data_IF_534740350583
#
_entry.id   IF_534740350583
#
_cell.length_a   1.000
_cell.length_b   1.000
_cell.length_c   1.000
_cell.angle_alpha   90.00
_cell.angle_beta   90.00
_cell.angle_gamma   90.00
#
_symmetry.space_group_name_H-M   'P 1'
#
loop_
_entity.id
_entity.type
_entity.pdbx_description
1 polymer ?
#
# COMPACT_ATOMS: atom_id res chain seq x y z
N UNK A 1 1.92 11.50 26.77
CA UNK A 1 1.51 10.70 25.38
C UNK A 1 2.82 10.73 24.08
N UNK A 2 3.03 9.38 24.39
CA UNK A 2 4.53 9.32 22.75
C UNK A 2 3.33 10.29 21.52
N UNK A 3 4.05 11.21 21.12
CA UNK A 3 3.60 11.89 19.95
C UNK A 3 3.63 10.76 18.80
N UNK A 4 2.45 9.66 18.42
CA UNK A 4 2.51 8.64 17.28
C UNK A 4 2.27 9.55 16.13
N UNK A 5 3.33 10.34 15.34
CA UNK A 5 3.57 10.89 14.33
C UNK A 5 3.17 9.25 13.24
N UNK A 6 2.26 9.29 12.74
CA UNK A 6 1.51 8.72 11.79
C UNK A 6 2.69 8.27 10.40
N UNK A 7 2.66 7.59 9.82
CA UNK A 7 4.18 7.00 9.21
C UNK A 7 3.22 8.20 7.59
N UNK A 8 3.94 8.50 7.13
CA UNK A 8 3.56 8.97 5.64
C UNK A 8 3.83 8.33 4.32
N UNK A 9 2.74 8.01 3.87
CA UNK A 9 2.80 6.91 2.25
C UNK A 9 2.25 7.43 1.51
N UNK A 10 3.31 7.57 0.41
CA UNK A 10 2.67 7.95 -1.00
C UNK A 10 2.04 6.26 -1.69
N UNK A 11 1.39 7.22 -2.15
CA UNK A 11 0.30 5.70 -3.19
C UNK A 11 0.81 5.83 -4.29
N UNK A 12 0.74 4.52 -5.34
CA UNK A 12 1.09 4.75 -6.30
C UNK A 12 -0.15 4.49 -7.35
N UNK A 13 -0.16 5.16 -8.51
CA UNK A 13 -1.45 5.23 -9.77
C UNK A 13 -1.60 3.87 -9.63
N UNK A 14 -1.47 2.69 -9.81
CA UNK A 14 -2.06 1.84 -9.56
C UNK A 14 -2.61 1.23 -8.85
N UNK A 15 -1.95 1.38 -7.53
CA UNK A 15 -2.98 1.20 -6.03
C UNK A 15 -3.94 1.94 -6.43
N UNK A 16 -4.34 3.38 -6.82
CA UNK A 16 -5.52 4.26 -6.95
C UNK A 16 -6.50 3.42 -7.96
N UNK A 17 -5.92 2.75 -8.73
CA UNK A 17 -6.57 2.73 -9.96
C UNK A 17 -7.44 1.12 -10.08
N UNK A 18 -6.81 0.72 -8.86
CA UNK A 18 -7.26 -1.00 -8.14
C UNK A 18 -8.22 -0.59 -7.38
N UNK A 19 -9.52 -0.89 -7.47
CA UNK A 19 -10.77 -0.69 -6.55
C UNK A 19 -10.32 -1.27 -5.11
N UNK A 20 -9.75 -2.70 -5.21
CA UNK A 20 -9.73 -3.55 -3.84
C UNK A 20 -8.47 -2.73 -2.81
N UNK A 21 -7.13 -2.91 -3.45
CA UNK A 21 -6.67 -2.20 -2.64
C UNK A 21 -6.43 -1.01 -2.31
N UNK A 22 -7.51 0.08 -2.93
CA UNK A 22 -7.33 1.26 -2.83
C UNK A 22 -8.01 1.63 -1.23
N UNK A 23 -9.62 0.97 -1.85
CA UNK A 23 -10.67 1.01 -1.17
C UNK A 23 -10.30 0.41 0.61
N UNK A 24 -9.51 -0.83 0.41
CA UNK A 24 -9.27 -1.49 1.47
C UNK A 24 -8.15 -0.38 2.39
N UNK A 25 -7.19 0.37 1.68
CA UNK A 25 -6.30 1.24 2.16
C UNK A 25 -6.67 2.60 2.32
N UNK A 26 -7.65 3.01 2.16
CA UNK A 26 -8.05 4.11 2.72
C UNK A 26 -9.14 3.94 3.40
N UNK A 27 -10.04 2.96 3.72
CA UNK A 27 -10.87 2.46 4.20
C UNK A 27 -10.39 2.65 6.25
N UNK A 28 -9.27 1.91 5.79
CA UNK A 28 -8.73 2.01 7.10
C UNK A 28 -7.62 2.99 7.94
N UNK A 29 -7.50 3.91 7.03
CA UNK A 29 -6.94 4.67 7.27
C UNK A 29 -7.07 5.66 8.40
N UNK A 30 -8.40 5.63 8.76
CA UNK A 30 -8.98 6.41 10.27
C UNK A 30 -8.38 6.02 10.99
N UNK A 31 -8.56 4.29 11.63
CA UNK A 31 -7.91 3.37 12.52
C UNK A 31 -6.55 3.22 12.71
N UNK A 32 -5.69 3.63 11.68
CA UNK A 32 -4.58 3.26 11.13
C UNK A 32 -3.36 4.05 11.65
N UNK A 33 -1.95 3.26 12.22
CA UNK A 33 -0.88 4.59 12.18
C UNK A 33 -0.43 4.94 10.87
N UNK A 34 -0.97 5.39 9.96
CA UNK A 34 -0.35 6.11 8.66
C UNK A 34 -1.11 7.02 8.18
N UNK A 35 -1.02 7.85 7.57
CA UNK A 35 -1.39 8.82 6.70
C UNK A 35 -1.12 8.24 5.12
N UNK A 36 -2.24 8.76 4.12
CA UNK A 36 -1.90 8.38 2.92
C UNK A 36 -2.30 9.68 2.01
N UNK A 37 -1.07 10.28 1.13
CA UNK A 37 -0.90 11.49 0.23
C UNK A 37 -0.26 10.46 -0.97
N UNK A 38 -0.72 11.23 -2.39
CA UNK A 38 -0.53 11.10 -3.49
C UNK A 38 0.04 12.51 -4.48
N UNK A 39 0.08 12.21 -5.64
CA UNK A 39 0.45 13.98 -6.29
C UNK A 39 -0.35 13.70 -8.03
N UNK A 40 -0.45 15.24 -8.19
CA UNK A 40 -2.03 14.93 -9.02
C UNK A 40 -1.45 14.53 -10.32
N UNK A 41 -0.13 14.14 -10.97
CA UNK A 41 0.36 13.06 -11.74
C UNK A 41 0.14 11.54 -11.24
N UNK A 42 -0.08 11.58 -10.25
CA UNK A 42 -0.67 9.90 -9.60
C UNK A 42 -1.82 9.40 -10.34
N UNK A 43 -2.96 11.09 -9.48
CA UNK A 43 -4.38 10.98 -10.03
C UNK A 43 -4.76 10.83 -11.26
N UNK A 44 -3.68 11.56 -11.92
CA UNK A 44 -4.09 11.90 -13.21
C UNK A 44 -3.85 10.43 -14.29
N UNK A 45 -2.88 9.50 -13.87
CA UNK A 45 -2.17 8.34 -14.51
C UNK A 45 -2.79 7.43 -13.70
N UNK A 46 -3.73 7.57 -12.74
CA UNK A 46 -4.46 6.54 -12.44
C UNK A 46 -6.14 6.46 -12.53
N UNK A 47 -6.63 7.86 -12.63
CA UNK A 47 -7.61 7.85 -13.97
C UNK A 47 -7.78 7.45 -15.71
N UNK A 48 -6.39 8.04 -15.96
CA UNK A 48 -6.19 7.48 -17.63
C UNK A 48 -6.56 6.02 -17.70
N UNK A 49 -5.65 5.13 -16.58
CA UNK A 49 -6.12 3.81 -16.50
C UNK A 49 -6.90 2.93 -16.20
N UNK A 50 -7.85 3.63 -15.47
CA UNK A 50 -9.31 3.47 -15.19
C UNK A 50 -10.31 3.35 -16.14
N UNK A 51 -11.03 1.58 -15.66
CA UNK A 51 -12.42 1.71 -16.13
C UNK A 51 -13.26 2.55 -16.10
N UNK A 52 -14.04 2.98 -17.66
CA UNK A 52 -14.71 4.49 -17.56
C UNK A 52 -15.96 4.05 -16.56
N UNK A 53 -16.38 2.60 -16.40
CA UNK A 53 -17.46 2.36 -14.91
C UNK A 53 -17.07 2.74 -13.74
N UNK A 54 -15.81 3.04 -13.49
CA UNK A 54 -15.35 3.20 -12.13
C UNK A 54 -15.29 4.84 -12.01
N UNK A 55 -15.80 4.62 -10.63
CA UNK A 55 -15.32 6.36 -10.31
C UNK A 55 -14.46 6.87 -10.04
N UNK A 56 -14.52 7.87 -10.97
CA UNK A 56 -12.63 8.88 -10.86
C UNK A 56 -12.06 9.49 -10.00
N UNK A 57 -10.93 9.22 -9.59
CA UNK A 57 -10.14 8.86 -8.31
C UNK A 57 -9.92 10.61 -7.83
N UNK A 58 -10.19 11.77 -8.76
CA UNK A 58 -10.46 12.92 -8.14
C UNK A 58 -11.94 12.70 -7.36
N UNK A 59 -12.90 11.98 -7.82
CA UNK A 59 -14.13 12.45 -7.20
C UNK A 59 -14.32 11.83 -6.28
N UNK A 60 -13.28 10.71 -5.65
CA UNK A 60 -13.36 10.11 -4.35
C UNK A 60 -12.29 11.19 -3.41
N UNK A 61 -11.37 11.44 -4.31
CA UNK A 61 -10.55 12.29 -3.67
C UNK A 61 -11.65 13.76 -2.40
N UNK A 62 -12.39 14.35 -3.66
CA UNK A 62 -13.26 15.65 -3.08
C UNK A 62 -14.04 15.17 -2.05
N UNK A 63 -15.02 13.74 -2.38
CA UNK A 63 -15.90 13.41 -1.21
C UNK A 63 -15.19 13.26 0.18
N UNK A 64 -14.25 12.38 0.20
CA UNK A 64 -13.07 11.79 1.31
C UNK A 64 -12.13 12.51 1.93
N UNK A 65 -11.59 14.09 1.22
CA UNK A 65 -10.76 14.96 1.63
C UNK A 65 -9.45 14.13 1.42
N UNK A 66 -9.00 13.64 0.76
CA UNK A 66 -7.70 12.90 0.34
C UNK A 66 -6.87 13.76 -0.07
N UNK A 67 -5.63 13.61 0.93
CA UNK A 67 -4.73 14.70 0.42
C UNK A 67 -3.60 14.15 -0.55
N UNK A 68 -3.92 15.46 -1.04
CA UNK A 68 -2.71 15.76 -2.39
C UNK A 68 -1.54 16.03 -2.24
N UNK A 69 -0.31 16.15 -2.72
CA UNK A 69 1.16 17.03 -1.71
C UNK A 69 1.29 17.85 -4.25
N UNK A 70 2.36 18.59 -3.85
CA UNK A 70 2.73 18.45 -5.37
C UNK A 70 3.64 17.50 -6.19
N UNK A 71 3.28 18.21 -7.43
CA UNK A 71 4.12 17.23 -8.10
C UNK A 71 5.68 17.30 -8.53
N UNK A 72 6.32 16.36 -8.36
CA UNK A 72 8.08 16.80 -8.67
C UNK A 72 8.73 17.58 -9.49
N UNK A 73 9.14 18.34 -9.11
CA UNK A 73 10.15 18.98 -10.17
C UNK A 73 10.43 18.14 -10.81
N UNK A 74 10.99 18.78 -12.71
CA UNK A 74 11.97 18.15 -13.10
C UNK A 74 13.33 17.57 -12.89
N UNK A 75 14.10 18.60 -11.89
CA UNK A 75 15.44 18.18 -11.34
C UNK A 75 15.48 17.00 -10.80
N UNK A 76 14.19 17.15 -9.83
CA UNK A 76 14.15 16.08 -9.04
C UNK A 76 14.01 14.80 -9.46
N UNK A 77 13.15 14.26 -10.61
CA UNK A 77 13.42 13.23 -11.19
C UNK A 77 14.50 13.05 -12.20
N UNK A 78 15.24 13.87 -12.77
CA UNK A 78 16.16 13.75 -13.47
C UNK A 78 17.50 13.04 -12.33
N UNK A 79 17.61 13.59 -11.27
CA UNK A 79 18.34 12.85 -10.09
C UNK A 79 17.86 11.21 -9.90
N UNK A 80 17.07 10.86 -10.23
CA UNK A 80 16.54 9.22 -10.29
C UNK A 80 17.78 8.35 -11.19
N UNK A 81 18.25 7.28 -10.86
CA UNK A 81 19.17 6.79 -11.30
C UNK A 81 18.74 5.35 -11.90
N UNK A 82 18.15 4.55 -10.95
CA UNK A 82 18.03 2.81 -11.45
C UNK A 82 16.36 2.51 -10.54
N UNK A 83 15.53 3.54 -10.49
CA UNK A 83 14.47 3.73 -10.73
C UNK A 83 13.47 3.43 -12.09
N UNK A 84 12.29 2.43 -12.76
CA UNK A 84 12.43 2.78 -14.10
C UNK A 84 11.23 3.84 -14.43
N UNK A 85 11.80 4.42 -15.37
CA UNK A 85 11.63 5.96 -16.27
C UNK A 85 10.51 6.22 -15.98
N UNK A 86 9.17 5.70 -16.00
CA UNK A 86 8.13 5.93 -15.97
C UNK A 86 7.36 6.00 -14.66
N UNK A 87 8.01 5.64 -13.53
CA UNK A 87 8.07 5.43 -12.08
C UNK A 87 9.02 6.66 -11.45
N UNK A 88 9.58 7.12 -11.79
CA UNK A 88 10.61 8.46 -11.44
C UNK A 88 9.32 9.54 -10.99
N UNK A 89 8.63 10.12 -11.77
CA UNK A 89 8.07 10.97 -11.14
C UNK A 89 7.15 10.59 -9.51
N UNK A 90 6.75 9.47 -9.48
CA UNK A 90 6.12 8.89 -8.30
C UNK A 90 6.73 9.11 -7.23
N UNK A 91 8.34 8.30 -7.39
CA UNK A 91 8.89 8.28 -6.67
C UNK A 91 10.02 9.86 -6.40
N UNK A 92 10.07 10.56 -7.18
CA UNK A 92 10.12 12.16 -7.16
C UNK A 92 9.27 12.85 -5.97
N UNK A 93 7.99 12.76 -6.23
CA UNK A 93 7.29 12.98 -5.01
C UNK A 93 6.99 12.55 -4.30
N UNK A 94 7.29 11.57 -3.77
CA UNK A 94 7.46 10.19 -2.19
C UNK A 94 8.31 11.30 -1.50
N UNK A 95 9.79 11.51 -2.42
CA UNK A 95 10.60 12.18 -1.87
C UNK A 95 10.10 13.34 -1.14
N UNK A 96 9.89 14.03 -1.96
CA UNK A 96 9.32 15.41 -2.12
C UNK A 96 8.46 15.61 -0.37
N UNK A 97 7.53 15.00 -0.95
CA UNK A 97 6.80 14.55 0.37
C UNK A 97 7.09 14.43 1.64
N UNK A 98 8.37 13.75 1.80
CA UNK A 98 8.84 13.12 2.84
C UNK A 98 8.16 11.50 3.29
N UNK A 99 7.83 10.74 2.38
CA UNK A 99 7.04 9.89 2.76
C UNK A 99 8.25 9.01 3.03
N UNK A 100 7.47 7.62 3.51
CA UNK A 100 8.64 6.61 4.31
C UNK A 100 8.71 5.38 3.73
N UNK A 101 7.47 5.41 2.94
CA UNK A 101 6.85 4.01 2.05
C UNK A 101 5.92 4.54 1.05
N UNK A 102 6.52 3.71 -0.25
CA UNK A 102 5.97 3.97 -1.52
C UNK A 102 4.89 2.66 -1.80
N UNK A 103 3.75 3.07 -1.60
CA UNK A 103 2.77 1.72 -1.80
C UNK A 103 2.37 1.50 -3.44
N UNK A 104 2.52 0.25 -3.73
CA UNK A 104 2.71 -0.23 -4.85
C UNK A 104 2.81 -1.21 -5.33
N UNK A 105 1.78 -2.10 -6.19
CA UNK A 105 1.87 -3.00 -6.73
C UNK A 105 2.94 -3.27 -7.90
N UNK A 106 3.65 -2.75 -8.11
CA UNK A 106 5.03 -2.87 -9.10
C UNK A 106 5.75 -2.43 -8.34
N UNK A 107 6.77 -3.21 -7.31
CA UNK A 107 7.43 -2.97 -6.25
C UNK A 107 8.86 -2.99 -7.19
N UNK A 108 9.21 -3.87 -8.10
CA UNK A 108 10.35 -4.21 -8.70
C UNK A 108 10.85 -2.80 -9.69
N UNK A 109 9.61 -1.91 -10.09
CA UNK A 109 10.29 -0.65 -10.88
C UNK A 109 10.95 0.56 -9.59
N UNK A 110 11.19 0.11 -8.63
CA UNK A 110 11.55 1.09 -7.64
C UNK A 110 12.74 0.61 -7.51
N UNK A 111 13.67 1.66 -7.92
CA UNK A 111 15.13 1.29 -7.96
C UNK A 111 15.83 1.35 -6.50
N UNK A 112 16.61 0.04 -6.36
CA UNK A 112 16.88 -0.29 -5.24
C UNK A 112 18.30 1.00 -4.46
N UNK A 113 18.92 1.52 -5.08
CA UNK A 113 19.46 2.67 -5.26
C UNK A 113 19.25 3.93 -5.09
N UNK A 114 18.15 4.18 -5.54
CA UNK A 114 17.38 5.13 -5.20
C UNK A 114 16.72 5.34 -3.95
N UNK A 115 15.95 3.87 -3.76
CA UNK A 115 14.99 3.94 -2.82
C UNK A 115 16.68 4.16 -1.35
N UNK A 116 17.14 3.62 -1.75
CA UNK A 116 18.30 3.69 -0.23
C UNK A 116 18.60 4.70 0.15
N UNK A 117 19.24 5.87 -1.03
CA UNK A 117 19.90 7.07 -1.20
C UNK A 117 18.63 8.03 -0.20
N UNK A 118 17.92 8.03 -0.35
CA UNK A 118 16.96 8.85 -0.31
C UNK A 118 15.86 8.25 1.06
N UNK A 119 16.06 7.21 1.57
CA UNK A 119 15.78 6.73 2.79
C UNK A 119 14.60 6.09 2.39
N UNK A 120 13.54 5.73 1.70
CA UNK A 120 12.51 5.25 1.51
C UNK A 120 12.11 3.82 1.31
N UNK A 121 11.13 2.74 1.58
CA UNK A 121 11.21 1.78 0.95
C UNK A 121 9.38 1.70 0.16
N UNK A 122 9.26 0.53 -1.26
CA UNK A 122 8.29 0.12 -1.63
C UNK A 122 7.85 -0.60 -1.86
N UNK A 123 6.79 -0.87 -1.20
CA UNK A 123 6.17 -2.13 -0.51
C UNK A 123 5.03 -2.46 -1.21
N UNK A 124 4.50 -3.54 -1.70
CA UNK A 124 3.26 -3.94 -1.51
C UNK A 124 2.20 -3.85 -1.07
N UNK A 125 0.94 -3.25 -1.44
CA UNK A 125 -0.37 -2.78 -0.53
C UNK A 125 -0.67 -3.74 0.62
N UNK A 126 -0.69 -5.23 0.23
CA UNK A 126 -1.51 -6.14 1.16
C UNK A 126 0.10 -6.73 2.29
N UNK A 127 1.25 -6.49 1.72
CA UNK A 127 2.32 -6.63 2.70
C UNK A 127 2.32 -5.12 4.00
N UNK A 128 1.93 -4.28 2.99
CA UNK A 128 1.98 -2.89 4.14
C UNK A 128 0.49 -3.47 5.02
N UNK A 129 -0.77 -3.25 4.54
CA UNK A 129 -1.76 -3.39 5.03
C UNK A 129 -1.15 -4.32 6.54
N UNK A 130 -0.72 -5.48 6.48
CA UNK A 130 -0.89 -6.52 7.34
C UNK A 130 0.02 -6.17 8.48
N UNK A 131 0.70 -4.90 8.19
CA UNK A 131 1.66 -4.82 9.55
C UNK A 131 0.84 -3.65 10.16
N UNK A 132 0.13 -2.88 9.28
CA UNK A 132 -0.43 -1.49 9.95
C UNK A 132 -1.69 -1.02 10.38
N UNK A 133 -2.23 -2.36 10.12
CA UNK A 133 -3.93 -2.21 10.37
C UNK A 133 -3.92 -4.08 11.80
N UNK A 134 -5.17 -3.61 12.80
CA UNK A 134 -5.35 -5.08 13.73
C UNK A 134 -6.17 -5.72 12.84
N UNK A 135 -6.84 -6.86 13.33
CA UNK A 135 -7.64 -7.53 13.09
C UNK A 135 -8.60 -7.45 13.11
N UNK A 136 -8.84 -6.56 14.53
CA UNK A 136 -10.40 -5.78 14.65
C UNK A 136 -10.34 -4.35 13.54
N UNK A 137 -9.57 -3.60 12.76
CA UNK A 137 -9.95 -2.43 11.61
C UNK A 137 -9.75 -3.59 10.89
N UNK A 138 -9.23 -4.69 10.44
CA UNK A 138 -8.97 -5.26 9.31
C UNK A 138 -10.86 -5.81 8.87
N UNK A 139 -11.58 -6.69 10.02
CA UNK A 139 -12.80 -6.48 10.15
C UNK A 139 -13.57 -5.69 10.45
N UNK A 140 -14.03 -4.92 10.32
CA UNK A 140 -14.83 -3.42 10.60
C UNK A 140 -14.90 -3.10 9.17
N UNK A 141 -13.66 -3.04 8.46
CA UNK A 141 -13.31 -2.36 7.00
C UNK A 141 -13.70 -3.59 6.27
N UNK A 142 -13.53 -4.90 5.92
CA UNK A 142 -14.26 -5.76 5.22
C UNK A 142 -15.88 -5.75 5.37
N UNK A 143 -16.64 -5.72 6.40
CA UNK A 143 -17.61 -5.59 7.24
C UNK A 143 -18.13 -4.53 6.21
N UNK A 144 -17.61 -3.00 6.46
CA UNK A 144 -18.06 -1.71 5.84
C UNK A 144 -18.46 -2.23 4.06
N UNK A 145 -17.25 -2.37 3.59
CA UNK A 145 -17.44 -2.28 2.26
C UNK A 145 -18.30 -3.57 1.78
N UNK A 146 -18.48 -4.51 2.18
CA UNK A 146 -19.64 -5.69 2.23
C UNK A 146 -21.10 -4.98 2.33
N UNK A 147 -21.20 -4.00 3.29
CA UNK A 147 -22.85 -3.25 3.41
C UNK A 147 -22.86 -2.71 2.30
N UNK A 148 -22.08 -1.68 2.04
CA UNK A 148 -21.79 -0.41 1.28
C UNK A 148 -21.86 -1.14 -0.34
N UNK A 149 -21.53 -2.38 -0.62
CA UNK A 149 -21.04 -2.92 -2.17
C UNK A 149 -22.88 -3.02 -2.89
N UNK A 150 -22.86 -2.27 -4.21
CA UNK A 150 -23.95 -2.81 -4.99
C UNK A 150 -23.97 -3.66 -5.86
N UNK A 151 -22.67 -4.62 -5.70
CA UNK A 151 -21.73 -6.10 -6.61
C UNK A 151 -21.44 -6.94 -5.84
N UNK A 152 -21.49 -8.24 -6.37
CA UNK A 152 -20.93 -8.97 -5.73
C UNK A 152 -19.81 -8.95 -5.74
N UNK A 153 -18.61 -9.83 -4.65
CA UNK A 153 -19.54 -10.52 -3.77
C UNK A 153 -20.09 -9.69 -2.56
N UNK A 154 -21.12 -9.54 -1.80
CA UNK A 154 -21.69 -9.00 -0.42
C UNK A 154 -21.32 -9.43 0.70
N UNK A 155 -21.10 -10.66 0.58
CA UNK A 155 -20.46 -10.83 2.06
C UNK A 155 -19.10 -10.64 2.30
N UNK A 156 -18.61 -10.72 3.77
CA UNK A 156 -17.37 -10.39 4.16
C UNK A 156 -16.61 -11.72 4.04
N UNK A 157 -17.42 -12.83 4.00
CA UNK A 157 -16.08 -13.97 3.34
C UNK A 157 -16.05 -14.53 2.26
N UNK A 158 -16.90 -14.10 1.35
CA UNK A 158 -17.01 -13.86 0.12
C UNK A 158 -15.89 -12.76 -0.56
N UNK A 159 -15.80 -11.61 0.08
CA UNK A 159 -14.77 -10.67 -0.53
C UNK A 159 -13.78 -11.31 0.04
N UNK A 160 -13.69 -11.55 1.35
CA UNK A 160 -12.11 -12.36 1.80
C UNK A 160 -11.42 -13.21 0.95
N UNK A 161 -12.03 -14.11 0.72
CA UNK A 161 -11.41 -15.12 -0.45
C UNK A 161 -11.44 -15.07 -1.87
N UNK A 162 -12.66 -13.82 -2.40
CA UNK A 162 -12.32 -14.10 -3.99
C UNK A 162 -11.73 -12.82 -4.23
N UNK A 163 -11.65 -11.82 -3.42
CA UNK A 163 -10.63 -10.40 -3.62
C UNK A 163 -9.69 -9.81 -3.20
N UNK A 164 -9.71 -10.43 -1.88
CA UNK A 164 -8.81 -10.07 -0.72
C UNK A 164 -7.82 -10.71 -1.18
N UNK A 165 -7.82 -12.27 -0.99
CA UNK A 165 -6.99 -13.09 -1.60
C UNK A 165 -5.85 -12.83 -2.78
N UNK A 166 -6.96 -12.36 -4.11
CA UNK A 166 -6.26 -12.11 -5.20
C UNK A 166 -5.18 -10.72 -5.14
N UNK A 167 -5.72 -9.35 -4.85
CA UNK A 167 -4.67 -8.21 -4.63
C UNK A 167 -4.40 -8.19 -3.59
N UNK A 168 -4.57 -8.36 -2.12
CA UNK A 168 -3.55 -8.27 -0.87
C UNK A 168 -3.27 -9.32 -0.56
N UNK A 169 -2.25 -10.78 -1.18
CA UNK A 169 -2.42 -11.80 -0.70
C UNK A 169 -1.55 -11.90 0.75
N UNK A 170 -0.87 -11.12 1.35
CA UNK A 170 0.11 -10.77 2.45
C UNK A 170 -1.06 -10.57 3.24
N UNK A 171 -1.89 -9.77 3.45
CA UNK A 171 -3.03 -9.78 4.45
C UNK A 171 -4.07 -10.53 4.33
N UNK A 172 -4.71 -11.24 3.43
CA UNK A 172 -5.25 -12.27 3.52
C UNK A 172 -4.65 -13.22 4.55
N UNK A 173 -3.37 -14.00 4.32
CA UNK A 173 -2.70 -14.74 4.83
C UNK A 173 -3.10 -14.22 6.40
N UNK A 174 -2.44 -12.99 7.16
CA UNK A 174 -2.66 -12.75 8.28
C UNK A 174 -3.59 -12.23 8.91
N UNK A 175 -4.95 -12.84 8.07
CA UNK A 175 -6.22 -12.67 8.56
C UNK A 175 -6.99 -14.05 8.31
N UNK A 176 -6.30 -15.37 7.75
CA UNK A 176 -7.24 -16.32 6.75
C UNK A 176 -8.32 -16.85 7.71
N UNK A 177 -8.15 -16.98 8.54
CA UNK A 177 -9.27 -17.36 9.24
C UNK A 177 -10.47 -16.69 10.36
N UNK A 178 -10.26 -15.22 9.65
CA UNK A 178 -10.90 -14.52 10.73
C UNK A 178 -12.66 -14.04 10.18
N UNK A 179 -13.05 -14.55 9.21
CA UNK A 179 -14.30 -14.76 8.92
C UNK A 179 -14.56 -16.31 8.64
N UNK A 180 -14.36 -17.21 9.29
CA UNK A 180 -14.43 -18.90 9.15
C UNK A 180 -13.14 -19.47 8.65
N UNK A 181 -13.31 -20.67 8.70
CA UNK A 181 -12.31 -21.85 7.93
C UNK A 181 -12.20 -21.27 5.93
N UNK A 182 -11.03 -20.74 5.77
CA UNK A 182 -10.75 -20.88 4.37
C UNK A 182 -10.94 -21.73 3.51
N UNK A 183 -11.83 -21.56 2.10
CA UNK A 183 -11.69 -22.35 0.92
C UNK A 183 -10.34 -22.86 0.27
N UNK A 184 -10.19 -24.03 0.19
CA UNK A 184 -9.07 -24.59 -0.31
C UNK A 184 -8.43 -23.51 -1.59
N UNK A 185 -8.97 -23.37 -2.40
CA UNK A 185 -8.65 -22.79 -3.50
C UNK A 185 -8.83 -21.14 -3.19
N UNK A 186 -8.87 -20.19 -1.90
CA UNK A 186 -8.49 -19.34 -1.39
C UNK A 186 -7.43 -18.91 -1.26
N UNK A 187 -6.58 -19.73 -1.76
CA UNK A 187 -5.04 -18.94 -2.07
C UNK A 187 -4.32 -18.28 -3.20
N UNK A 188 -3.89 -17.55 -3.51
CA UNK A 188 -2.68 -16.66 -4.48
C UNK A 188 -1.81 -16.36 -4.20
N UNK A 189 -0.96 -16.48 -5.27
CA UNK A 189 0.22 -16.10 -5.39
C UNK A 189 1.25 -15.40 -5.13
N UNK A 190 1.99 -14.65 -3.90
CA UNK A 190 2.25 -13.47 -3.85
C UNK A 190 3.02 -12.92 -4.50
N UNK A 191 3.10 -11.71 -4.75
CA UNK A 191 3.96 -10.81 -5.90
C UNK A 191 5.17 -11.90 -5.63
N UNK A 192 6.06 -11.71 -6.86
CA UNK A 192 7.65 -11.84 -6.57
C UNK A 192 8.96 -11.27 -5.65
N UNK A 193 7.94 -10.13 -6.00
CA UNK A 193 9.24 -8.66 -5.46
C UNK A 193 8.14 -8.05 -4.60
N UNK A 194 8.05 -8.23 -3.16
CA UNK A 194 6.98 -7.64 -2.08
C UNK A 194 7.22 -6.04 -1.33
N UNK A 195 8.83 -6.38 -1.61
CA UNK A 195 9.57 -5.37 -0.75
C UNK A 195 10.55 -4.50 -1.55
N UNK A 196 11.26 -3.68 -1.14
CA UNK A 196 12.50 -3.38 -1.84
C UNK A 196 12.65 -2.23 -0.82
N UNK A 197 14.42 -1.56 -0.51
CA UNK A 197 14.37 -0.03 0.24
C UNK A 197 14.67 -0.24 1.71
N UNK A 198 15.14 0.46 2.41
CA UNK A 198 15.91 0.59 3.73
C UNK A 198 14.74 0.52 4.60
N UNK A 199 13.39 0.68 4.32
CA UNK A 199 12.49 1.27 5.84
C UNK A 199 11.77 -0.06 6.42
N UNK A 200 12.03 -0.75 7.39
CA UNK A 200 11.49 -1.58 7.99
C UNK A 200 9.78 -1.72 7.72
N UNK A 201 8.73 -2.33 7.18
CA UNK A 201 7.40 -2.29 7.13
C UNK A 201 6.71 -2.37 8.19
N UNK A 202 6.93 -3.02 9.15
CA UNK A 202 6.11 -2.68 10.64
C UNK A 202 6.49 -1.66 11.23
N UNK A 203 7.69 -1.41 11.73
CA UNK A 203 8.31 -0.23 12.63
C UNK A 203 9.05 1.33 11.81
N UNK A 204 8.90 1.02 10.70
CA UNK A 204 9.85 2.31 10.00
C UNK A 204 11.61 2.52 10.22
N UNK A 205 12.09 1.65 10.78
CA UNK A 205 13.15 2.13 11.61
C UNK A 205 13.85 1.30 9.94
N UNK A 206 15.41 2.16 10.28
CA UNK A 206 16.15 1.88 8.70
C UNK A 206 16.66 0.41 8.71
N UNK A 207 17.06 -0.60 7.60
CA UNK A 207 17.40 -1.94 7.91
C UNK A 207 18.90 -1.51 7.46
N UNK A 208 19.37 -2.20 7.99
CA UNK A 208 21.25 -2.19 7.97
C UNK A 208 21.49 -3.14 6.82
N UNK A 209 20.98 -3.94 5.97
CA UNK A 209 20.63 -4.73 4.59
C UNK A 209 19.26 -4.92 4.58
N UNK A 210 18.92 -3.60 3.46
CA UNK A 210 17.79 -3.75 2.81
C UNK A 210 17.49 -4.56 1.37
N UNK A 211 18.84 -5.11 0.84
CA UNK A 211 18.98 -5.88 0.11
C UNK A 211 18.91 -7.23 0.47
N UNK A 212 19.47 -7.70 1.46
CA UNK A 212 18.84 -8.77 1.94
C UNK A 212 17.51 -9.30 2.91
N UNK A 213 17.07 -8.02 3.14
CA UNK A 213 15.45 -8.34 3.68
C UNK A 213 14.77 -8.53 2.57
N UNK A 214 14.55 -9.64 1.82
CA UNK A 214 13.45 -10.28 1.64
C UNK A 214 12.08 -9.98 2.01
N UNK A 215 11.62 -9.72 2.90
CA UNK A 215 10.66 -9.93 4.19
C UNK A 215 10.05 -8.57 4.38
N UNK A 216 11.34 -7.51 4.39
CA UNK A 216 11.06 -5.59 4.54
C UNK A 216 10.64 -5.86 6.03
N UNK A 217 11.33 -6.74 6.95
CA UNK A 217 11.40 -7.11 8.59
C UNK A 217 12.64 -6.87 9.03
N UNK A 218 12.99 -5.88 9.82
CA UNK A 218 14.02 -5.60 10.81
C UNK A 218 13.96 -6.98 12.28
N UNK A 219 15.23 -7.15 12.06
CA UNK A 219 15.61 -8.38 12.94
C UNK A 219 14.77 -8.10 14.00
N UNK A 220 14.70 -7.37 14.90
CA UNK A 220 13.29 -7.45 16.34
C UNK A 220 11.82 -7.97 15.68
N UNK A 221 11.80 -7.21 14.36
CA UNK A 221 10.31 -7.09 14.25
C UNK A 221 10.09 -8.87 13.18
N UNK A 222 11.38 -9.26 12.56
CA UNK A 222 10.85 -10.78 12.63
C UNK A 222 10.92 -11.65 13.47
N UNK A 223 11.84 -11.48 14.61
CA UNK A 223 11.57 -12.29 15.85
C UNK A 223 10.24 -12.39 16.23
N UNK A 224 9.71 -10.87 16.60
CA UNK A 224 8.56 -10.64 17.81
C UNK A 224 7.76 -10.98 16.20
N UNK A 225 7.38 -12.74 16.56
CA UNK A 225 5.92 -13.15 16.32
C UNK A 225 5.04 -13.00 17.37
N UNK A 226 4.32 -11.73 17.29
CA UNK A 226 3.82 -11.21 18.53
C UNK A 226 2.49 -12.93 18.74
N UNK A 227 2.60 -12.96 20.74
CA UNK A 227 1.73 -14.50 20.72
C UNK A 227 0.38 -13.82 21.09
#
# INVERSE_FOLDING_TARGET
MPSTSRVRVFVDADVLTSPVPRTILYLARPLSDYELVYSPYVETEAERHQKAAHIPVSTLRERWDWQIVPDAEIEDIAGLSDTDHKDKPVLAAAIAARATFVVTGNVRHFGAGDLSAHGLSAVHPGLFLRHHITPETYREVVEAVAENRAREPRDPLAIHEQEIAVHLPALFVAHRDLFGPPSPDATHRPPAVPFRGVRCVRCARRLEDAQASTTGLCDICRTDTGA
#
